data_IF_357878924474
#
_entry.id   IF_357878924474
#
_cell.length_a   1.000
_cell.length_b   1.000
_cell.length_c   1.000
_cell.angle_alpha   90.00
_cell.angle_beta   90.00
_cell.angle_gamma   90.00
#
_symmetry.space_group_name_H-M   'P 1'
#
loop_
_entity.id
_entity.type
_entity.pdbx_description
1 polymer ?
#
# COMPACT_ATOMS: atom_id res chain seq x y z
N UNK A 1 -50.48 18.82 -6.06
CA UNK A 1 -49.62 19.62 -5.00
C UNK A 1 -48.03 18.94 -5.38
N UNK A 2 -47.48 18.84 -6.12
CA UNK A 2 -45.97 18.63 -5.87
C UNK A 2 -45.03 19.91 -5.61
N UNK A 3 -44.90 19.62 -4.59
CA UNK A 3 -43.74 21.26 -3.89
C UNK A 3 -42.07 20.03 -4.93
N UNK A 4 -42.00 21.00 -5.69
CA UNK A 4 -40.66 20.97 -6.35
C UNK A 4 -39.26 20.89 -5.84
N UNK A 5 -38.49 20.23 -5.59
CA UNK A 5 -37.56 20.09 -4.96
C UNK A 5 -36.67 21.22 -5.77
N UNK A 6 -36.46 22.31 -5.09
CA UNK A 6 -35.24 23.22 -6.17
C UNK A 6 -33.90 22.33 -5.94
N UNK A 7 -33.62 22.18 -6.90
CA UNK A 7 -32.16 21.76 -7.27
C UNK A 7 -31.10 23.32 -7.27
N UNK A 8 -30.43 23.04 -6.47
CA UNK A 8 -29.43 24.28 -6.17
C UNK A 8 -28.17 23.99 -7.10
N UNK A 9 -28.33 24.47 -7.86
CA UNK A 9 -27.29 24.26 -8.95
C UNK A 9 -26.37 24.53 -8.29
N UNK A 10 -24.70 23.97 -8.19
CA UNK A 10 -23.69 24.53 -7.76
C UNK A 10 -22.94 25.11 -8.63
N UNK A 11 -22.82 26.49 -9.01
CA UNK A 11 -22.26 27.03 -10.06
C UNK A 11 -20.73 26.89 -9.93
N UNK A 12 -19.97 25.99 -11.02
CA UNK A 12 -19.03 25.85 -10.89
C UNK A 12 -17.79 26.94 -11.23
N UNK A 13 -18.52 28.28 -11.29
CA UNK A 13 -17.76 29.54 -11.29
C UNK A 13 -16.92 29.74 -10.40
N UNK A 14 -17.27 29.32 -9.65
CA UNK A 14 -16.58 29.85 -7.91
C UNK A 14 -15.40 28.85 -7.15
N UNK A 15 -15.54 27.68 -8.69
CA UNK A 15 -13.86 26.87 -8.38
C UNK A 15 -13.28 27.39 -8.85
N UNK A 16 -11.66 27.91 -8.15
CA UNK A 16 -10.40 28.29 -8.95
C UNK A 16 -10.12 27.26 -9.58
N UNK A 17 -10.41 26.57 -10.32
CA UNK A 17 -8.92 25.44 -10.76
C UNK A 17 -7.85 25.33 -10.48
N UNK A 18 -7.45 25.13 -9.52
CA UNK A 18 -6.03 24.57 -9.67
C UNK A 18 -5.44 23.89 -11.04
N UNK A 19 -4.34 24.35 -11.05
CA UNK A 19 -3.78 24.03 -12.38
C UNK A 19 -4.23 22.48 -12.73
N UNK A 20 -5.26 21.86 -13.21
CA UNK A 20 -5.01 20.54 -13.37
C UNK A 20 -4.10 19.65 -12.73
N UNK A 21 -4.51 19.32 -11.57
CA UNK A 21 -3.74 18.32 -10.90
C UNK A 21 -4.23 16.70 -10.50
N UNK A 22 -3.94 16.66 -12.40
CA UNK A 22 -3.47 14.92 -12.81
C UNK A 22 -2.84 14.28 -11.64
N UNK A 23 -2.71 14.13 -10.38
CA UNK A 23 -2.16 13.55 -9.44
C UNK A 23 -3.24 12.48 -8.92
N UNK A 24 -2.95 11.39 -8.43
CA UNK A 24 -3.18 10.11 -8.43
C UNK A 24 -3.60 8.95 -9.36
N UNK A 25 -2.56 8.88 -9.46
CA UNK A 25 -2.65 6.89 -10.69
C UNK A 25 -2.33 5.78 -9.79
N UNK A 26 -4.04 5.36 -10.44
CA UNK A 26 -3.85 4.14 -9.87
C UNK A 26 -2.50 3.31 -10.04
N UNK A 27 -2.45 2.09 -9.15
CA UNK A 27 -1.26 1.42 -8.92
C UNK A 27 -1.51 0.02 -9.49
N UNK A 28 -0.48 -0.34 -10.68
CA UNK A 28 -0.55 -1.88 -10.47
C UNK A 28 0.74 -2.20 -10.22
N UNK A 29 0.49 -3.52 -9.00
CA UNK A 29 1.22 -3.66 -8.44
C UNK A 29 2.61 -4.73 -9.49
N UNK A 30 3.63 -4.63 -9.36
CA UNK A 30 4.34 -5.90 -10.08
C UNK A 30 4.84 -6.88 -9.26
N UNK A 31 4.65 -6.36 -7.88
CA UNK A 31 5.09 -7.54 -6.79
C UNK A 31 3.95 -7.02 -4.76
N UNK A 32 3.98 -7.88 -4.70
CA UNK A 32 2.56 -7.76 -3.67
C UNK A 32 3.58 -7.81 -1.76
N UNK A 33 2.85 -7.45 -0.95
CA UNK A 33 2.64 -7.48 0.11
C UNK A 33 3.95 -7.53 0.67
N UNK A 34 5.14 -6.60 0.35
CA UNK A 34 6.51 -6.66 1.05
C UNK A 34 6.87 -5.79 1.53
N UNK A 35 6.11 -4.79 1.23
CA UNK A 35 6.46 -2.77 1.34
C UNK A 35 6.08 -2.50 2.89
N UNK A 36 5.36 -2.92 3.31
CA UNK A 36 4.92 -2.97 5.19
C UNK A 36 6.00 -4.09 5.87
N UNK A 37 7.16 -5.09 4.87
CA UNK A 37 8.21 -5.64 5.09
C UNK A 37 9.53 -5.00 5.21
N UNK A 38 9.62 -3.34 4.67
CA UNK A 38 10.54 -2.74 3.91
C UNK A 38 11.38 -3.35 3.15
N UNK A 39 10.96 -4.47 2.15
CA UNK A 39 12.10 -4.92 0.72
C UNK A 39 11.12 -3.70 -0.08
N UNK A 40 12.11 -3.51 -1.20
CA UNK A 40 11.76 -2.93 -2.27
C UNK A 40 10.89 -3.48 -2.94
N UNK A 41 9.65 -2.93 -3.86
CA UNK A 41 8.50 -3.45 -4.49
C UNK A 41 9.22 -2.36 -5.66
N UNK A 42 7.95 -2.66 -6.91
CA UNK A 42 7.95 -2.51 -8.23
C UNK A 42 6.82 -1.85 -8.75
N UNK A 43 5.63 -0.96 -8.54
CA UNK A 43 4.57 -0.63 -8.96
C UNK A 43 5.02 -0.07 -10.48
N UNK A 44 3.88 0.01 -10.62
CA UNK A 44 3.37 1.34 -11.94
C UNK A 44 2.27 1.95 -11.78
N UNK A 45 2.51 2.86 -12.09
CA UNK A 45 1.06 3.82 -12.40
C UNK A 45 0.23 3.71 -13.85
N UNK A 46 -0.94 3.48 -13.54
CA UNK A 46 -1.88 3.00 -14.72
C UNK A 46 -2.73 4.41 -14.90
N UNK A 47 -3.40 4.68 -15.91
CA UNK A 47 -4.07 6.02 -16.19
C UNK A 47 -5.35 6.47 -15.39
N UNK A 48 -6.06 5.66 -14.52
CA UNK A 48 -7.47 6.24 -13.35
C UNK A 48 -6.67 7.18 -12.33
N UNK A 49 -7.60 8.12 -12.49
CA UNK A 49 -6.95 8.89 -11.27
C UNK A 49 -7.92 9.84 -10.23
N UNK A 50 -7.77 10.27 -9.40
CA UNK A 50 -8.29 11.20 -8.09
C UNK A 50 -8.36 12.22 -8.62
N UNK A 51 -9.53 12.79 -8.72
CA UNK A 51 -9.49 14.71 -9.24
C UNK A 51 -10.17 15.15 -7.88
N UNK A 52 -9.21 16.77 -7.30
CA UNK A 52 -10.20 17.48 -6.24
C UNK A 52 -10.29 18.62 -6.85
N UNK A 53 -11.62 19.51 -6.95
CA UNK A 53 -11.43 20.93 -7.50
C UNK A 53 -11.78 21.33 -5.63
N UNK A 54 -10.77 22.27 -5.50
CA UNK A 54 -10.93 23.21 -4.03
C UNK A 54 -11.45 25.12 -4.22
N UNK A 55 -12.27 25.13 -3.25
CA UNK A 55 -12.66 26.31 -3.35
C UNK A 55 -12.29 26.89 -1.57
N UNK A 56 -11.38 27.85 -1.92
CA UNK A 56 -10.83 28.55 -0.46
C UNK A 56 -11.72 29.39 0.74
N UNK A 57 -11.96 28.92 2.05
CA UNK A 57 -13.18 30.16 2.36
C UNK A 57 -11.96 30.93 3.19
N UNK A 58 -12.27 31.85 3.54
CA UNK A 58 -11.66 33.20 4.50
C UNK A 58 -13.05 33.07 5.70
N UNK A 59 -11.47 33.06 6.75
CA UNK A 59 -11.95 32.76 7.96
C UNK A 59 -12.87 34.19 8.42
N UNK A 60 -14.05 34.12 8.16
CA UNK A 60 -15.07 35.36 8.87
C UNK A 60 -15.38 35.06 10.46
N UNK A 61 -15.70 34.04 10.93
CA UNK A 61 -15.55 33.94 12.37
C UNK A 61 -15.99 32.65 12.74
N UNK A 62 -15.58 31.87 13.60
CA UNK A 62 -15.65 30.48 14.16
C UNK A 62 -14.53 29.66 13.50
N UNK A 63 -14.56 28.34 14.03
CA UNK A 63 -13.79 27.34 13.05
C UNK A 63 -13.74 27.34 11.67
N UNK A 64 -12.61 26.94 11.27
CA UNK A 64 -12.30 26.44 9.66
C UNK A 64 -13.16 25.60 9.19
N UNK A 65 -14.03 25.61 8.30
CA UNK A 65 -15.02 24.04 7.72
C UNK A 65 -14.46 23.63 6.50
N UNK A 66 -15.12 22.51 6.61
CA UNK A 66 -14.55 21.71 5.14
C UNK A 66 -15.95 20.96 4.82
N UNK A 67 -16.43 21.29 3.60
CA UNK A 67 -17.21 20.79 3.09
C UNK A 67 -16.99 19.75 1.91
N UNK A 68 -17.27 18.52 1.98
CA UNK A 68 -16.48 17.81 1.32
C UNK A 68 -18.01 16.88 0.38
N UNK A 69 -18.09 17.42 -1.81
CA UNK A 69 -18.62 16.45 -1.70
C UNK A 69 -18.80 15.79 -2.93
N UNK A 70 -19.04 14.82 -3.83
CA UNK A 70 -18.64 13.96 -4.95
C UNK A 70 -19.75 14.45 -6.19
N UNK A 71 -19.09 14.05 -7.51
CA UNK A 71 -20.13 14.18 -8.58
C UNK A 71 -21.00 13.03 -8.51
N UNK A 72 -20.53 11.76 -7.17
CA UNK A 72 -21.44 10.21 -7.45
C UNK A 72 -22.09 10.56 -5.93
N UNK A 73 -22.93 11.64 -5.40
CA UNK A 73 -23.67 11.44 -4.37
C UNK A 73 -24.56 10.69 -3.71
N UNK A 74 -24.93 9.41 -4.64
CA UNK A 74 -25.49 8.62 -4.46
C UNK A 74 -24.86 7.39 -3.48
N UNK A 75 -23.36 7.04 -4.20
CA UNK A 75 -22.48 6.45 -3.80
C UNK A 75 -21.17 6.99 -2.65
N UNK A 76 -20.70 8.10 -2.49
CA UNK A 76 -20.36 9.25 -1.64
C UNK A 76 -21.23 10.43 -1.12
N UNK A 77 -22.03 10.35 0.20
CA UNK A 77 -22.59 10.82 0.73
C UNK A 77 -21.73 12.49 0.78
N UNK A 78 -22.40 14.00 1.01
CA UNK A 78 -21.61 15.24 1.47
C UNK A 78 -21.67 15.26 2.69
N UNK A 79 -20.24 15.22 2.79
CA UNK A 79 -19.91 15.82 4.38
C UNK A 79 -19.32 16.96 4.76
N UNK A 80 -19.61 17.13 5.98
CA UNK A 80 -18.82 18.54 6.53
C UNK A 80 -18.44 18.22 7.69
N UNK A 81 -17.29 19.02 7.96
CA UNK A 81 -16.86 19.04 9.19
C UNK A 81 -16.10 20.15 9.66
N UNK A 82 -16.08 20.36 10.84
CA UNK A 82 -14.79 21.67 11.47
C UNK A 82 -13.47 21.07 11.55
N UNK A 83 -12.99 22.00 11.57
CA UNK A 83 -11.11 21.89 11.34
C UNK A 83 -11.35 22.74 13.27
N UNK A 84 -10.66 21.83 13.73
CA UNK A 84 -10.46 22.41 15.35
C UNK A 84 -9.27 23.91 15.32
N UNK A 85 -9.69 24.75 16.16
CA UNK A 85 -8.78 25.72 16.49
C UNK A 85 -7.55 25.03 16.78
N UNK A 86 -7.30 23.90 17.62
CA UNK A 86 -6.49 23.00 18.47
C UNK A 86 -6.63 21.49 18.23
N UNK A 87 -4.73 21.08 17.49
CA UNK A 87 -5.23 19.43 17.63
C UNK A 87 -5.32 19.13 16.03
N UNK A 88 -5.98 17.76 16.26
CA UNK A 88 -6.75 17.36 14.47
C UNK A 88 -7.76 16.78 14.59
N UNK A 89 -8.30 17.19 13.36
CA UNK A 89 -9.57 16.79 12.88
C UNK A 89 -9.88 15.17 13.52
N UNK A 90 -11.30 14.70 14.05
CA UNK A 90 -11.57 13.34 14.92
C UNK A 90 -11.44 12.25 13.08
N UNK A 91 -10.71 11.47 13.42
CA UNK A 91 -10.85 10.13 12.66
C UNK A 91 -11.45 8.59 12.85
N UNK A 92 -12.88 8.86 12.52
CA UNK A 92 -13.42 7.24 12.97
C UNK A 92 -13.12 5.67 12.42
N UNK A 93 -11.72 5.52 12.79
CA UNK A 93 -11.26 3.82 12.16
C UNK A 93 -12.78 3.06 11.75
N UNK A 94 -14.05 3.00 13.12
CA UNK A 94 -14.74 2.26 12.87
C UNK A 94 -15.78 2.33 11.85
N UNK A 95 -16.03 3.83 11.35
CA UNK A 95 -17.07 3.75 10.64
C UNK A 95 -16.36 4.04 9.06
N UNK A 96 -17.28 3.37 8.52
CA UNK A 96 -17.12 3.14 6.88
C UNK A 96 -17.41 4.83 5.81
N UNK A 97 -16.50 5.50 6.59
CA UNK A 97 -16.59 7.20 6.15
C UNK A 97 -15.92 7.43 4.88
N UNK A 98 -15.80 7.47 3.73
CA UNK A 98 -14.62 7.75 2.58
C UNK A 98 -14.22 9.21 2.85
N UNK A 99 -14.81 10.00 3.91
CA UNK A 99 -14.67 11.35 4.01
C UNK A 99 -13.06 11.42 4.78
N UNK A 100 -12.51 10.11 6.24
CA UNK A 100 -11.85 9.55 6.63
C UNK A 100 -10.33 9.58 5.86
N UNK A 101 -10.55 9.20 4.81
CA UNK A 101 -9.21 9.29 4.06
C UNK A 101 -8.76 10.69 3.56
N UNK A 102 -9.63 11.52 3.38
CA UNK A 102 -9.75 12.94 3.56
C UNK A 102 -9.30 13.62 4.82
N UNK A 103 -9.65 13.40 6.09
CA UNK A 103 -9.32 13.46 6.97
C UNK A 103 -7.84 12.98 7.32
N UNK A 104 -7.91 12.38 6.94
CA UNK A 104 -6.22 11.30 7.01
C UNK A 104 -5.50 12.38 6.06
N UNK A 105 -5.55 12.61 4.93
CA UNK A 105 -4.55 13.55 4.41
C UNK A 105 -4.62 15.25 4.51
N UNK A 106 -5.46 15.43 5.78
CA UNK A 106 -5.69 17.00 6.08
C UNK A 106 -5.12 16.70 7.36
N UNK A 107 -4.82 16.22 7.99
CA UNK A 107 -4.28 15.75 9.36
C UNK A 107 -2.68 15.47 8.87
N UNK A 108 -2.26 14.65 7.93
CA UNK A 108 -0.90 14.23 7.72
C UNK A 108 -0.58 16.24 7.25
N UNK A 109 -0.81 16.24 6.03
CA UNK A 109 -0.58 18.05 5.46
C UNK A 109 -0.31 18.89 6.38
N UNK A 110 -1.42 19.17 7.26
CA UNK A 110 -1.59 20.21 8.52
C UNK A 110 -0.14 19.85 9.73
N UNK A 111 -0.03 18.53 9.99
CA UNK A 111 0.99 18.74 10.76
C UNK A 111 2.39 18.69 9.98
N UNK A 112 2.70 18.46 8.82
CA UNK A 112 3.91 18.91 8.07
C UNK A 112 4.10 20.46 8.10
N UNK A 113 2.61 21.09 7.47
CA UNK A 113 2.95 22.85 7.31
C UNK A 113 3.00 23.20 9.09
N UNK A 114 2.59 22.75 10.07
CA UNK A 114 3.04 23.20 11.01
C UNK A 114 4.35 23.36 11.52
N UNK A 115 5.50 21.98 10.81
CA UNK A 115 6.97 21.53 11.23
C UNK A 115 7.53 22.74 10.20
N UNK A 116 6.89 22.75 9.03
CA UNK A 116 7.94 23.57 7.96
C UNK A 116 7.62 25.12 7.66
N UNK A 117 6.30 25.67 8.05
CA UNK A 117 5.84 26.93 8.46
C UNK A 117 5.50 27.54 9.59
N UNK A 118 6.58 28.22 9.69
CA UNK A 118 6.74 29.44 11.50
C UNK A 118 5.28 29.57 11.40
N UNK A 119 5.26 29.81 12.57
CA UNK A 119 3.62 30.08 12.93
C UNK A 119 1.85 29.52 12.45
N UNK A 120 1.98 28.49 11.47
CA UNK A 120 0.97 28.45 10.70
C UNK A 120 0.54 27.28 12.34
N UNK A 121 -0.64 27.57 12.45
CA UNK A 121 -1.67 26.58 13.44
C UNK A 121 -3.07 25.36 12.80
N UNK A 122 -2.96 25.97 11.88
CA UNK A 122 -4.47 24.93 11.00
C UNK A 122 -4.84 25.35 9.88
N UNK A 123 -5.07 24.72 9.16
CA UNK A 123 -5.52 24.87 7.95
C UNK A 123 -6.95 25.90 7.60
N UNK A 124 -7.17 26.34 6.38
CA UNK A 124 -7.86 27.12 5.72
C UNK A 124 -9.10 26.27 5.71
N UNK A 125 -10.56 26.69 5.77
CA UNK A 125 -11.40 25.98 5.23
C UNK A 125 -11.89 26.06 3.62
N UNK A 126 -12.01 25.17 3.51
CA UNK A 126 -12.39 24.58 1.89
C UNK A 126 -13.35 23.73 1.72
N UNK A 127 -14.21 24.48 0.09
CA UNK A 127 -14.91 23.71 -0.34
C UNK A 127 -14.56 22.41 -1.24
N UNK A 128 -15.16 21.66 -1.44
CA UNK A 128 -14.02 20.44 -2.19
C UNK A 128 -15.63 19.46 -2.88
N UNK A 129 -14.92 19.23 -4.08
CA UNK A 129 -15.64 18.35 -4.71
C UNK A 129 -14.63 17.37 -5.64
N UNK A 130 -14.75 16.20 -5.29
CA UNK A 130 -13.78 14.85 -5.84
C UNK A 130 -15.05 14.19 -6.61
N UNK A 131 -14.04 13.68 -7.52
CA UNK A 131 -13.99 12.87 -8.93
C UNK A 131 -13.08 11.93 -9.14
N UNK A 132 -13.29 11.20 -9.81
CA UNK A 132 -12.23 10.31 -10.26
C UNK A 132 -12.52 8.91 -10.73
N UNK A 133 -11.55 7.85 -11.53
CA UNK A 133 -12.08 6.63 -12.44
C UNK A 133 -11.37 5.81 -11.80
N UNK A 134 -10.73 5.98 -10.48
CA UNK A 134 -10.05 4.74 -9.49
C UNK A 134 -11.15 4.04 -8.77
N UNK A 135 -11.38 2.85 -9.33
CA UNK A 135 -13.01 2.20 -8.65
C UNK A 135 -12.26 1.34 -6.91
N UNK A 136 -13.13 2.65 -6.45
CA UNK A 136 -13.32 2.26 -4.66
C UNK A 136 -13.32 0.86 -4.70
N UNK A 137 -12.68 -0.12 -3.68
CA UNK A 137 -12.99 -1.76 -3.44
C UNK A 137 -12.10 -2.38 -4.48
N UNK A 138 -11.69 -1.65 -5.62
CA UNK A 138 -11.08 -2.81 -6.44
C UNK A 138 -9.70 -2.97 -6.98
N UNK A 139 -9.10 -3.22 -5.36
CA UNK A 139 -7.62 -3.68 -5.24
C UNK A 139 -6.61 -2.32 -5.72
N UNK A 140 -6.97 -1.47 -6.47
CA UNK A 140 -6.49 -0.32 -6.94
C UNK A 140 -5.33 0.94 -6.74
N UNK A 141 -5.79 0.41 -5.20
CA UNK A 141 -5.16 1.81 -3.99
C UNK A 141 -5.85 2.79 -4.31
N UNK A 142 -7.58 3.05 -4.53
CA UNK A 142 -8.22 3.77 -4.63
C UNK A 142 -7.82 4.75 -3.12
N UNK A 143 -7.84 4.41 -1.68
CA UNK A 143 -7.25 4.82 -0.12
C UNK A 143 -5.96 6.06 -0.51
N UNK A 144 -5.07 5.03 -1.02
CA UNK A 144 -3.51 5.83 -0.80
C UNK A 144 -3.95 6.99 -2.08
N UNK A 145 -4.51 6.83 -3.36
CA UNK A 145 -4.49 7.69 -4.50
C UNK A 145 -5.42 9.24 -3.73
N UNK A 146 -6.50 8.70 -2.64
CA UNK A 146 -7.23 9.90 -2.44
C UNK A 146 -6.79 10.41 -1.34
N UNK A 147 -6.36 9.95 -0.22
CA UNK A 147 -5.19 10.37 0.43
C UNK A 147 -3.94 11.32 0.44
N UNK A 148 -3.22 10.94 -0.64
CA UNK A 148 -2.25 11.65 -1.36
C UNK A 148 -3.07 12.92 -1.79
N UNK A 149 -4.00 12.70 -2.92
CA UNK A 149 -4.88 13.92 -3.63
C UNK A 149 -4.83 15.06 -2.66
N UNK A 150 -5.79 14.60 -1.25
CA UNK A 150 -6.01 15.26 -0.33
C UNK A 150 -5.33 16.02 0.40
N UNK A 151 -4.03 15.55 0.73
CA UNK A 151 -2.77 16.05 1.24
C UNK A 151 -2.33 17.41 0.47
N UNK A 152 -2.00 16.78 -0.92
CA UNK A 152 -1.79 18.09 -1.84
C UNK A 152 -2.65 19.31 -1.88
N UNK A 153 -3.98 18.52 -1.88
CA UNK A 153 -5.44 19.87 -1.71
C UNK A 153 -4.82 20.64 -0.30
N UNK A 154 -4.50 20.46 0.31
CA UNK A 154 -4.52 20.76 1.29
C UNK A 154 -3.09 21.73 1.54
N UNK A 155 -2.40 21.13 1.44
CA UNK A 155 -0.81 21.82 0.98
C UNK A 155 -1.06 22.96 0.03
N UNK A 156 -1.95 22.98 -1.24
CA UNK A 156 -2.23 24.15 -1.88
C UNK A 156 -3.35 24.80 -1.53
N UNK A 157 -3.85 24.72 -0.57
CA UNK A 157 -5.13 25.66 -0.66
C UNK A 157 -4.23 26.40 0.78
N UNK A 158 -3.85 26.09 1.30
CA UNK A 158 -2.18 26.73 2.60
C UNK A 158 -1.49 27.18 2.01
N UNK A 159 -1.70 27.66 0.67
CA UNK A 159 0.10 28.81 0.43
C UNK A 159 0.94 28.18 -0.44
N UNK A 160 1.49 26.51 -0.26
CA UNK A 160 2.35 25.96 -0.99
C UNK A 160 2.19 25.63 -1.84
N UNK A 161 3.20 26.35 -2.69
CA UNK A 161 3.09 26.82 -4.50
C UNK A 161 3.97 24.98 -4.94
N UNK A 162 5.19 24.85 -4.57
CA UNK A 162 5.76 23.89 -4.53
C UNK A 162 5.80 22.47 -3.62
N UNK A 163 5.14 21.44 -3.75
CA UNK A 163 4.86 20.39 -2.75
C UNK A 163 6.16 19.80 -3.13
N UNK A 164 7.31 19.05 -2.13
CA UNK A 164 8.04 18.09 -1.87
C UNK A 164 7.29 17.15 -2.28
N UNK A 165 7.31 15.95 -3.03
CA UNK A 165 6.93 14.79 -3.49
C UNK A 165 7.24 13.22 -2.73
N UNK A 166 8.85 13.21 -1.73
CA UNK A 166 9.25 12.77 -0.74
C UNK A 166 8.35 12.87 0.60
N UNK A 167 8.03 14.45 1.05
CA UNK A 167 7.39 14.91 2.42
C UNK A 167 5.95 14.25 2.07
N UNK A 168 5.35 14.32 1.04
CA UNK A 168 3.81 14.31 0.44
C UNK A 168 3.86 12.79 0.64
N UNK A 169 4.52 11.77 0.28
CA UNK A 169 4.43 10.62 0.19
C UNK A 169 4.45 9.70 1.85
N UNK A 170 5.70 10.17 2.48
CA UNK A 170 5.92 10.38 3.72
C UNK A 170 4.46 10.78 4.77
N UNK A 171 4.16 11.49 4.38
CA UNK A 171 2.73 11.92 5.48
C UNK A 171 1.48 11.29 5.18
N UNK A 172 1.47 10.95 3.92
CA UNK A 172 0.87 10.12 3.16
C UNK A 172 0.58 8.33 3.81
N UNK A 173 1.77 7.87 3.83
CA UNK A 173 1.77 6.66 4.33
C UNK A 173 1.22 6.74 6.11
N UNK A 174 2.37 7.06 6.55
CA UNK A 174 1.72 7.47 8.37
C UNK A 174 0.06 8.36 8.69
N UNK A 175 -0.32 9.22 7.92
CA UNK A 175 -1.60 9.45 8.20
C UNK A 175 -1.89 8.65 7.70
N UNK A 176 -2.61 7.59 6.60
CA UNK A 176 -3.61 6.94 6.14
C UNK A 176 -3.68 5.66 7.38
N UNK A 177 -2.64 5.86 7.25
CA UNK A 177 -2.73 4.30 9.21
C UNK A 177 -3.76 5.15 9.87
N UNK A 178 -4.46 5.82 10.77
CA UNK A 178 -5.44 6.49 11.20
C UNK A 178 -6.73 5.90 10.57
N UNK A 179 -6.76 5.46 9.54
CA UNK A 179 -8.17 4.52 8.87
C UNK A 179 -8.08 3.29 9.63
N UNK A 180 -6.97 3.04 9.92
CA UNK A 180 -7.25 1.64 10.51
C UNK A 180 -6.61 0.21 9.94
N UNK A 181 -5.65 0.94 8.63
CA UNK A 181 -5.36 -0.20 7.67
C UNK A 181 -3.29 0.26 7.53
N UNK A 182 -2.70 -1.30 7.57
CA UNK A 182 -1.55 -1.04 8.01
C UNK A 182 -0.44 -0.90 6.76
N UNK A 183 -0.97 0.24 5.64
CA UNK A 183 -0.12 0.81 5.06
C UNK A 183 1.48 0.71 4.70
N UNK A 184 1.93 0.20 3.66
CA UNK A 184 3.45 0.02 4.21
C UNK A 184 4.04 1.64 3.10
N UNK A 185 3.34 1.56 2.06
CA UNK A 185 3.99 2.80 1.47
C UNK A 185 4.12 2.76 -0.31
N UNK A 186 4.12 1.57 -0.98
CA UNK A 186 4.43 1.28 -2.14
C UNK A 186 3.10 1.85 -3.19
N UNK A 187 1.95 1.97 -2.50
CA UNK A 187 0.51 2.49 -3.12
C UNK A 187 0.79 4.31 -3.04
N UNK A 188 1.24 4.81 -1.74
CA UNK A 188 1.70 6.32 -2.09
C UNK A 188 2.35 6.65 -2.77
N UNK A 189 3.47 6.02 -2.95
CA UNK A 189 5.00 6.16 -3.69
C UNK A 189 4.46 6.50 -5.16
N UNK A 190 3.50 5.13 -5.45
CA UNK A 190 3.13 4.93 -6.94
C UNK A 190 2.25 5.74 -7.37
N UNK A 191 1.50 6.56 -6.71
CA UNK A 191 0.04 7.48 -6.45
C UNK A 191 1.20 9.11 -7.17
N UNK A 192 2.49 9.33 -6.67
CA UNK A 192 3.16 10.56 -7.00
C UNK A 192 4.38 10.70 -7.92
N UNK A 193 5.47 9.51 -7.67
CA UNK A 193 6.62 9.45 -8.02
C UNK A 193 7.04 9.01 -9.62
N UNK A 194 5.35 8.21 -10.12
CA UNK A 194 5.58 7.79 -11.42
C UNK A 194 5.34 8.61 -13.07
N UNK A 195 6.96 8.04 -13.76
CA UNK A 195 6.69 8.79 -14.96
C UNK A 195 6.22 7.91 -16.06
N UNK A 196 5.57 8.46 -17.61
CA UNK A 196 5.08 7.59 -17.65
C UNK A 196 5.74 6.44 -18.83
N UNK A 197 5.31 5.43 -18.70
CA UNK A 197 6.34 4.53 -19.84
C UNK A 197 7.10 3.83 -18.75
N UNK A 198 7.15 3.60 -17.61
CA UNK A 198 8.36 3.17 -16.15
C UNK A 198 7.49 2.81 -15.63
N UNK A 199 8.26 1.55 -14.61
CA UNK A 199 7.68 0.78 -13.59
C UNK A 199 8.57 1.92 -12.71
N UNK A 200 8.57 1.88 -11.13
CA UNK A 200 8.98 2.72 -10.38
C UNK A 200 9.76 1.48 -9.11
N UNK A 201 10.81 1.59 -8.77
CA UNK A 201 11.74 1.51 -8.22
C UNK A 201 11.40 2.10 -6.54
N UNK A 202 11.10 1.48 -5.83
CA UNK A 202 10.62 2.04 -4.69
C UNK A 202 11.35 1.46 -3.43
N UNK A 203 12.26 2.28 -2.24
CA UNK A 203 13.36 1.80 -1.60
C UNK A 203 12.52 2.31 -0.24
N UNK A 204 12.35 1.38 0.81
CA UNK A 204 11.87 1.92 1.91
C UNK A 204 13.25 2.41 3.20
N UNK A 205 14.57 1.69 2.83
CA UNK A 205 15.52 1.85 3.61
C UNK A 205 16.76 2.02 3.03
N UNK A 206 17.66 3.00 3.59
CA UNK A 206 17.79 3.32 5.01
C UNK A 206 16.66 4.64 4.80
N UNK A 207 15.66 5.00 3.48
CA UNK A 207 14.99 6.11 3.76
C UNK A 207 14.38 5.55 2.17
N UNK A 208 12.97 6.71 2.44
CA UNK A 208 11.95 6.48 1.23
C UNK A 208 12.88 6.93 0.02
N UNK A 209 12.73 5.99 -0.97
CA UNK A 209 13.72 6.81 -2.22
C UNK A 209 13.15 5.84 -3.45
N UNK A 210 12.26 6.90 -4.61
CA UNK A 210 12.04 6.34 -5.69
C UNK A 210 12.57 6.55 -7.05
N UNK A 211 12.95 5.28 -7.99
CA UNK A 211 13.53 5.50 -8.93
C UNK A 211 12.75 5.19 -10.04
N UNK A 212 12.51 5.90 -11.05
CA UNK A 212 11.69 5.24 -12.47
C UNK A 212 12.55 4.13 -13.85
N UNK A 213 12.07 3.64 -13.30
CA UNK A 213 12.52 1.99 -14.88
C UNK A 213 11.89 2.16 -15.78
N UNK A 214 12.75 2.88 -17.24
CA UNK A 214 11.55 2.64 -18.15
C UNK A 214 11.84 0.89 -18.60
N UNK A 215 10.47 1.21 -19.24
CA UNK A 215 10.32 -0.54 -19.91
C UNK A 215 10.97 -0.40 -21.44
N UNK A 216 11.66 -1.01 -21.33
CA UNK A 216 12.75 -1.57 -22.47
C UNK A 216 11.98 -1.16 -24.14
N UNK A 217 12.81 -0.79 -24.91
CA UNK A 217 12.28 -0.56 -26.59
C UNK A 217 12.32 -1.75 -27.00
N UNK A 218 10.76 -2.11 -27.43
CA UNK A 218 10.56 -3.82 -27.96
C UNK A 218 9.95 -3.89 -29.45
N UNK A 219 10.25 -4.09 -30.24
CA UNK A 219 9.06 -4.17 -31.44
C UNK A 219 8.11 -4.93 -31.22
N UNK A 220 7.86 -5.24 -30.25
CA UNK A 220 6.45 -5.88 -30.16
C UNK A 220 6.17 -5.16 -28.28
N UNK A 221 5.58 -4.05 -28.09
CA UNK A 221 5.64 -3.43 -26.39
C UNK A 221 5.09 -4.27 -26.03
N UNK A 222 5.67 -3.78 -24.72
CA UNK A 222 4.91 -4.72 -23.32
C UNK A 222 3.83 -3.79 -23.12
N UNK A 223 2.50 -5.34 -22.61
CA UNK A 223 1.44 -4.49 -22.70
C UNK A 223 0.77 -5.41 -21.62
N UNK A 224 0.46 -4.04 -20.68
CA UNK A 224 -0.34 -4.62 -18.98
C UNK A 224 -2.27 -4.68 -19.59
N UNK A 225 -2.56 -5.63 -19.45
CA UNK A 225 -4.37 -5.71 -19.46
C UNK A 225 -4.54 -6.09 -17.60
N UNK A 226 -5.36 -5.33 -17.32
CA UNK A 226 -5.78 -4.91 -15.83
C UNK A 226 -7.40 -5.47 -16.43
N UNK A 227 -8.16 -6.64 -15.71
CA UNK A 227 -8.73 -7.44 -15.48
C UNK A 227 -9.97 -7.38 -13.89
N UNK A 228 -10.79 -7.26 -14.28
CA UNK A 228 -11.72 -7.36 -12.77
C UNK A 228 -12.40 -8.46 -12.02
N UNK A 229 -12.18 -9.03 -11.36
CA UNK A 229 -12.64 -10.50 -10.47
C UNK A 229 -14.61 -9.54 -10.17
N UNK A 230 -14.77 -8.29 -9.82
CA UNK A 230 -15.77 -8.19 -9.40
C UNK A 230 -16.46 -8.50 -7.93
N UNK A 231 -14.72 -9.16 -7.17
CA UNK A 231 -14.95 -9.33 -6.19
C UNK A 231 -14.95 -7.90 -5.08
N UNK A 232 -15.50 -7.48 -4.27
CA UNK A 232 -15.27 -6.27 -3.59
C UNK A 232 -14.79 -6.54 -2.09
N UNK A 233 -13.56 -6.18 -1.72
CA UNK A 233 -13.14 -6.49 -0.64
C UNK A 233 -13.51 -5.27 0.59
N UNK A 234 -14.63 -5.32 1.31
CA UNK A 234 -14.89 -4.34 2.46
C UNK A 234 -13.27 -4.97 3.21
N UNK A 235 -13.01 -3.94 3.40
CA UNK A 235 -11.93 -3.71 4.18
C UNK A 235 -12.23 -3.63 6.08
N UNK A 236 -13.08 -3.50 6.39
CA UNK A 236 -13.72 -3.86 7.67
C UNK A 236 -13.69 -5.07 8.40
N UNK A 237 -14.25 -6.01 6.76
CA UNK A 237 -14.72 -6.95 7.14
C UNK A 237 -12.87 -7.88 6.80
N UNK A 238 -12.62 -7.54 5.87
CA UNK A 238 -10.97 -8.42 5.19
C UNK A 238 -10.41 -8.28 6.12
N UNK A 239 -9.85 -6.75 6.33
CA UNK A 239 -8.52 -6.65 6.65
C UNK A 239 -7.92 -7.01 8.24
N UNK A 240 -8.94 -7.70 8.72
CA UNK A 240 -8.84 -7.95 10.23
C UNK A 240 -8.51 -9.55 10.09
N UNK A 241 -8.73 -10.40 9.24
CA UNK A 241 -8.41 -11.70 8.47
C UNK A 241 -7.20 -12.03 7.33
N UNK A 242 -7.08 -10.70 6.39
CA UNK A 242 -6.57 -10.59 5.12
C UNK A 242 -4.92 -9.90 5.50
N UNK A 243 -5.49 -8.52 5.49
CA UNK A 243 -4.45 -7.65 5.23
C UNK A 243 -3.29 -7.17 7.02
N UNK A 244 -4.42 -7.06 7.56
CA UNK A 244 -3.91 -6.26 9.10
C UNK A 244 -3.41 -8.11 9.88
N UNK A 245 -3.92 -9.11 9.20
CA UNK A 245 -3.00 -10.05 9.85
C UNK A 245 -1.94 -10.44 9.70
N UNK A 246 -1.40 -10.29 8.14
CA UNK A 246 -0.76 -10.15 7.32
C UNK A 246 0.64 -9.56 7.94
N UNK A 247 0.19 -8.32 8.34
CA UNK A 247 1.18 -7.43 8.93
C UNK A 247 1.81 -7.80 9.95
N UNK A 248 0.61 -8.24 11.24
CA UNK A 248 1.25 -9.09 12.22
C UNK A 248 1.87 -10.44 12.05
N UNK A 249 1.32 -11.12 11.10
CA UNK A 249 2.41 -12.44 11.04
C UNK A 249 4.04 -12.14 10.62
N UNK A 250 4.13 -11.06 9.49
CA UNK A 250 5.24 -11.25 9.54
C UNK A 250 6.24 -10.24 10.11
N UNK A 251 5.61 -9.62 11.05
CA UNK A 251 6.11 -8.83 12.43
C UNK A 251 6.13 -9.77 13.45
N UNK A 252 5.82 -10.79 13.68
CA UNK A 252 5.93 -11.67 14.63
C UNK A 252 6.67 -12.37 14.37
N UNK A 253 6.68 -12.97 12.72
CA UNK A 253 7.92 -14.11 12.01
C UNK A 253 9.56 -13.09 12.37
N UNK A 254 9.61 -12.13 12.47
CA UNK A 254 10.44 -11.52 12.34
C UNK A 254 11.56 -11.20 13.64
N UNK A 255 10.28 -11.46 14.85
CA UNK A 255 10.73 -10.93 16.08
C UNK A 255 10.78 -12.40 16.57
N UNK A 256 10.14 -13.65 16.02
CA UNK A 256 10.52 -14.80 16.64
C UNK A 256 12.38 -15.46 15.53
N UNK A 257 12.29 -15.02 14.96
CA UNK A 257 13.81 -15.33 14.16
C UNK A 257 14.68 -14.94 14.77
N UNK A 258 14.31 -13.08 15.03
CA UNK A 258 15.30 -12.58 16.22
C UNK A 258 16.20 -13.26 17.40
N UNK A 259 15.09 -13.87 18.02
CA UNK A 259 15.00 -15.07 18.88
C UNK A 259 15.95 -16.27 18.92
N UNK A 260 15.45 -16.90 18.04
CA UNK A 260 16.29 -18.46 17.19
C UNK A 260 17.35 -17.67 17.49
N UNK A 261 17.76 -16.86 16.15
CA UNK A 261 19.66 -16.68 16.08
C UNK A 261 20.03 -15.55 17.36
N UNK A 262 19.99 -15.36 18.65
CA UNK A 262 20.47 -14.96 19.60
C UNK A 262 20.47 -13.22 19.29
N UNK A 263 19.69 -12.69 18.42
CA UNK A 263 19.93 -11.44 18.01
C UNK A 263 19.45 -10.60 19.33
N UNK A 264 20.08 -9.26 19.84
CA UNK A 264 18.97 -8.95 20.69
C UNK A 264 17.75 -7.95 20.06
N UNK A 265 17.37 -6.84 20.67
CA UNK A 265 15.60 -6.13 20.24
C UNK A 265 16.31 -6.09 19.06
N UNK A 266 15.69 -6.51 18.21
CA UNK A 266 15.45 -5.41 16.37
C UNK A 266 15.67 -3.73 16.69
N UNK A 267 16.11 -3.13 16.56
CA UNK A 267 16.15 -1.53 16.38
C UNK A 267 14.72 -1.14 15.57
N UNK A 268 13.83 -0.32 16.25
CA UNK A 268 12.77 0.64 15.58
C UNK A 268 12.93 0.77 14.20
N UNK A 269 12.15 0.32 13.41
CA UNK A 269 12.22 0.95 11.93
C UNK A 269 10.93 1.18 11.57
N UNK A 270 10.73 2.21 10.55
CA UNK A 270 9.81 2.88 10.09
C UNK A 270 8.06 1.64 9.61
N UNK A 271 8.19 0.41 9.46
CA UNK A 271 7.30 -0.98 9.67
C UNK A 271 6.01 -0.06 10.28
N UNK A 272 4.81 -0.97 10.17
CA UNK A 272 3.65 -0.56 10.79
C UNK A 272 3.53 -0.62 12.30
N UNK A 273 3.99 -1.77 12.78
CA UNK A 273 4.89 -1.97 13.88
C UNK A 273 5.86 -2.02 14.29
N UNK A 274 6.79 -1.10 14.07
CA UNK A 274 7.69 -0.61 14.44
C UNK A 274 9.00 -1.53 14.28
N UNK A 275 8.98 -2.77 13.82
CA UNK A 275 9.80 -3.75 13.32
C UNK A 275 9.09 -4.78 11.98
N UNK A 276 10.18 -5.13 11.14
CA UNK A 276 9.90 -5.69 10.20
C UNK A 276 11.16 -7.03 9.85
N UNK A 277 10.66 -8.05 8.66
CA UNK A 277 11.60 -8.80 8.27
C UNK A 277 12.66 -8.75 7.44
N UNK A 278 12.80 -6.68 6.87
CA UNK A 278 13.90 -6.53 6.74
C UNK A 278 15.05 -5.63 7.45
N UNK A 279 14.06 -5.40 8.73
CA UNK A 279 15.25 -5.09 9.74
C UNK A 279 15.73 -6.43 10.68
N UNK A 280 15.06 -7.66 10.49
CA UNK A 280 15.82 -8.76 11.19
C UNK A 280 16.50 -9.31 9.88
N UNK A 281 16.61 -8.97 9.00
CA UNK A 281 17.40 -9.30 7.78
C UNK A 281 19.21 -8.87 8.47
N UNK A 282 18.66 -6.85 8.17
CA UNK A 282 19.95 -6.54 8.12
C UNK A 282 20.35 -6.47 9.55
N UNK A 283 20.12 -6.85 10.48
CA UNK A 283 20.36 -7.29 12.58
C UNK A 283 21.01 -8.74 11.94
N UNK A 284 21.01 -9.78 11.00
CA UNK A 284 21.31 -11.03 11.43
C UNK A 284 22.45 -10.88 10.64
N UNK A 285 22.34 -10.20 9.59
CA UNK A 285 23.78 -10.14 8.42
C UNK A 285 24.64 -8.84 9.50
N UNK A 286 24.42 -7.74 9.98
CA UNK A 286 25.16 -7.20 11.10
C UNK A 286 26.17 -8.48 11.91
N UNK A 287 25.22 -9.12 12.66
CA UNK A 287 25.59 -10.20 13.64
C UNK A 287 26.43 -11.19 13.03
N UNK A 288 26.14 -11.58 11.99
CA UNK A 288 26.18 -13.21 11.30
C UNK A 288 28.35 -12.65 10.63
N UNK A 289 27.76 -11.49 9.85
CA UNK A 289 29.39 -11.31 9.02
C UNK A 289 29.78 -9.51 9.15
N UNK A 290 29.05 -9.11 10.17
CA UNK A 290 29.78 -7.75 10.23
C UNK A 290 29.14 -6.26 9.20
N UNK A 291 28.33 -6.89 8.37
CA UNK A 291 27.76 -6.13 7.31
C UNK A 291 26.55 -4.77 8.28
N UNK A 292 27.78 -3.76 8.10
CA UNK A 292 27.14 -2.36 8.90
C UNK A 292 25.60 -1.77 7.88
N UNK A 293 25.75 -2.12 6.46
CA UNK A 293 25.05 -1.32 5.44
C UNK A 293 24.83 -2.26 4.55
N UNK A 294 23.61 -3.41 4.82
CA UNK A 294 23.03 -4.23 4.14
C UNK A 294 22.36 -3.57 2.67
N UNK A 295 22.14 -2.36 2.98
CA UNK A 295 21.62 -1.80 1.62
C UNK A 295 22.69 -1.37 0.61
N UNK A 296 23.73 -1.38 0.86
CA UNK A 296 25.27 -1.13 -0.16
C UNK A 296 25.52 -2.70 -1.03
N UNK A 297 25.21 -3.89 -0.31
CA UNK A 297 25.83 -5.11 -0.99
C UNK A 297 25.62 -4.73 -2.01
N UNK A 298 26.34 -6.01 -2.93
CA UNK A 298 25.66 -6.17 -4.43
C UNK A 298 24.05 -7.16 -4.20
N UNK A 299 23.68 -6.66 -5.39
CA UNK A 299 22.79 -7.60 -6.13
C UNK A 299 22.37 -8.64 -5.80
N UNK A 300 23.12 -9.32 -6.38
CA UNK A 300 23.71 -10.71 -6.17
C UNK A 300 23.90 -11.22 -4.46
N UNK A 301 24.61 -10.62 -4.14
CA UNK A 301 24.94 -10.95 -2.77
C UNK A 301 23.67 -10.47 -1.83
N UNK A 302 22.77 -10.12 -1.81
CA UNK A 302 21.40 -9.83 -1.49
C UNK A 302 20.29 -10.58 -1.33
N UNK A 303 20.39 -11.45 -3.23
CA UNK A 303 19.50 -12.55 -3.33
C UNK A 303 20.29 -13.47 -2.50
N UNK A 304 21.56 -13.78 -2.97
CA UNK A 304 22.22 -14.58 -2.50
C UNK A 304 21.80 -14.90 -0.46
N UNK A 305 21.41 -13.83 0.50
CA UNK A 305 21.28 -13.49 1.42
C UNK A 305 19.59 -14.22 1.72
N UNK A 306 19.06 -13.72 0.89
CA UNK A 306 17.50 -13.56 0.79
C UNK A 306 17.18 -15.55 0.49
N UNK A 307 17.90 -15.95 -0.12
CA UNK A 307 17.74 -17.44 -0.34
C UNK A 307 18.73 -18.26 1.01
N UNK A 308 19.56 -17.89 0.98
CA UNK A 308 19.43 -18.45 2.55
C UNK A 308 18.75 -18.19 3.59
N UNK A 309 18.11 -17.12 3.77
CA UNK A 309 17.14 -16.88 4.51
C UNK A 309 15.79 -17.73 4.44
N UNK A 310 15.28 -18.25 3.18
CA UNK A 310 14.03 -18.86 2.67
C UNK A 310 14.96 -20.03 3.49
N UNK A 311 16.03 -21.07 3.36
CA UNK A 311 16.50 -22.28 3.84
C UNK A 311 16.69 -22.10 5.53
N UNK A 312 16.62 -20.95 6.23
CA UNK A 312 16.61 -20.97 7.26
C UNK A 312 14.82 -20.83 8.05
N UNK A 313 14.23 -20.24 7.35
CA UNK A 313 12.59 -20.19 7.57
C UNK A 313 12.48 -21.53 7.91
N UNK A 314 12.50 -22.42 6.73
CA UNK A 314 12.25 -23.75 6.50
C UNK A 314 12.77 -24.85 7.51
N UNK A 315 14.19 -24.38 8.03
CA UNK A 315 14.71 -25.12 9.25
C UNK A 315 14.41 -24.76 10.65
N UNK A 316 13.81 -23.50 10.95
CA UNK A 316 13.73 -22.61 12.08
C UNK A 316 12.17 -22.53 12.63
N UNK A 317 11.61 -22.50 11.26
CA UNK A 317 10.43 -22.00 11.30
C UNK A 317 9.33 -23.47 10.86
N UNK A 318 9.05 -24.60 11.65
CA UNK A 318 8.71 -26.00 11.53
C UNK A 318 7.05 -25.79 11.26
N UNK A 319 6.39 -25.09 12.25
CA UNK A 319 4.91 -25.00 12.46
C UNK A 319 4.14 -24.70 10.93
N UNK A 320 3.60 -25.56 10.62
CA UNK A 320 3.51 -25.56 9.06
C UNK A 320 1.88 -25.00 9.33
N UNK A 321 0.66 -25.30 10.29
CA UNK A 321 -0.42 -24.84 10.80
C UNK A 321 -0.82 -23.41 11.59
N UNK A 322 0.46 -23.14 11.73
CA UNK A 322 1.30 -21.78 12.08
C UNK A 322 1.08 -22.04 13.91
N UNK A 323 1.56 -20.77 14.50
CA UNK A 323 2.10 -20.70 16.01
C UNK A 323 1.17 -19.99 16.87
N UNK A 324 0.43 -20.73 17.92
CA UNK A 324 -0.58 -20.22 18.96
C UNK A 324 0.38 -19.12 19.63
N UNK A 325 -0.73 -17.92 20.16
CA UNK A 325 -0.15 -17.08 21.48
C UNK A 325 0.53 -18.06 22.91
N UNK A 326 0.52 -18.81 23.22
CA UNK A 326 1.46 -19.70 24.16
C UNK A 326 2.46 -20.21 23.33
N UNK A 327 2.05 -20.12 22.38
CA UNK A 327 4.20 -20.72 21.89
C UNK A 327 5.02 -19.60 21.07
N UNK A 328 4.08 -18.35 21.14
CA UNK A 328 5.00 -17.20 21.02
C UNK A 328 5.05 -16.61 21.98
N UNK A 329 4.03 -16.48 23.16
CA UNK A 329 4.94 -16.06 24.66
C UNK A 329 6.14 -16.86 25.11
N UNK A 330 5.86 -18.38 24.79
CA UNK A 330 6.94 -19.13 25.31
C UNK A 330 8.45 -18.72 24.57
N UNK A 331 8.56 -18.31 23.14
CA UNK A 331 9.51 -18.29 22.43
C UNK A 331 10.09 -16.78 22.44
N UNK A 332 9.11 -15.88 22.09
CA UNK A 332 9.36 -14.91 22.70
C UNK A 332 10.08 -14.38 24.29
N UNK A 333 9.26 -15.19 25.02
CA UNK A 333 9.63 -14.54 26.55
C UNK A 333 9.08 -13.48 26.72
N UNK A 334 7.21 -13.61 26.09
CA UNK A 334 6.62 -12.37 26.66
C UNK A 334 5.19 -12.90 27.60
N UNK A 335 4.55 -12.46 28.22
CA UNK A 335 3.78 -12.27 28.60
C UNK A 335 2.53 -12.17 26.85
N UNK A 336 1.14 -12.73 26.96
CA UNK A 336 0.52 -12.85 25.99
C UNK A 336 -0.31 -11.50 25.77
N UNK A 337 -0.40 -10.99 26.98
CA UNK A 337 -0.88 -9.58 26.76
C UNK A 337 -0.06 -8.91 26.34
N UNK A 338 1.17 -8.45 26.71
CA UNK A 338 1.96 -7.96 26.03
C UNK A 338 2.20 -8.10 24.67
N UNK A 339 2.49 -9.52 23.77
CA UNK A 339 2.45 -9.59 22.64
C UNK A 339 0.94 -9.02 21.98
N UNK A 340 -0.02 -9.32 22.81
CA UNK A 340 -1.40 -8.47 22.42
C UNK A 340 -1.60 -6.96 21.64
N UNK A 341 -0.90 -6.41 23.25
CA UNK A 341 -1.11 -5.11 23.05
C UNK A 341 0.22 -4.10 22.71
N UNK A 342 1.52 -4.78 21.98
CA UNK A 342 2.28 -3.80 21.11
C UNK A 342 1.81 -4.03 19.73
N UNK A 343 1.33 -5.62 19.05
CA UNK A 343 1.42 -6.02 17.84
C UNK A 343 -0.04 -6.46 17.15
N UNK A 344 -0.82 -6.61 18.03
CA UNK A 344 -2.34 -7.15 17.48
C UNK A 344 -3.76 -6.22 18.18
N UNK A 345 -3.41 -5.25 18.83
CA UNK A 345 -4.25 -4.09 19.21
C UNK A 345 -4.41 -2.86 18.70
N UNK A 346 -3.44 -2.15 17.80
CA UNK A 346 -3.33 -1.33 17.14
C UNK A 346 -4.23 -1.32 15.91
N UNK A 347 -4.34 -2.18 15.55
CA UNK A 347 -5.10 -3.24 13.76
C UNK A 347 -6.09 -4.22 14.92
N UNK A 348 -7.04 -4.30 14.32
CA UNK A 348 -7.90 -5.45 14.83
C UNK A 348 -7.69 -6.60 13.83
N UNK A 349 -7.40 -7.62 14.33
CA UNK A 349 -6.70 -8.77 13.91
C UNK A 349 -8.02 -10.36 14.17
N UNK A 350 -7.93 -11.24 13.60
CA UNK A 350 -9.30 -12.26 13.59
C UNK A 350 -8.54 -13.73 13.44
N UNK A 351 -7.56 -14.18 14.61
CA UNK A 351 -6.79 -15.55 13.79
C UNK A 351 -6.74 -16.11 15.42
N UNK A 352 -6.55 -17.73 15.43
CA UNK A 352 -6.20 -18.13 16.31
C UNK A 352 -4.77 -18.77 16.56
N UNK A 353 -4.06 -19.01 15.12
CA UNK A 353 -3.04 -19.22 14.54
C UNK A 353 -1.87 -18.33 13.94
N UNK A 354 -0.83 -18.21 14.19
CA UNK A 354 -0.24 -17.56 13.28
C UNK A 354 0.92 -18.11 11.99
N UNK A 355 0.74 -17.72 10.92
CA UNK A 355 1.84 -18.44 9.95
C UNK A 355 2.86 -17.79 9.14
N UNK A 356 3.89 -18.04 10.67
CA UNK A 356 4.80 -17.21 10.52
C UNK A 356 5.79 -17.82 9.13
N UNK A 357 5.89 -19.32 9.05
CA UNK A 357 6.68 -19.67 8.12
C UNK A 357 6.80 -19.25 6.34
N UNK A 358 5.03 -19.55 6.39
CA UNK A 358 4.87 -19.12 4.61
C UNK A 358 4.70 -17.71 4.73
N UNK A 359 4.54 -17.16 5.44
CA UNK A 359 4.87 -15.34 5.23
C UNK A 359 6.14 -14.80 5.01
N UNK A 360 6.67 -15.21 5.99
CA UNK A 360 8.28 -14.72 5.72
C UNK A 360 9.10 -16.03 4.35
N UNK A 361 8.55 -17.06 4.25
CA UNK A 361 8.96 -17.31 2.81
C UNK A 361 8.49 -16.59 1.72
N UNK A 362 7.56 -16.49 1.59
CA UNK A 362 6.68 -15.23 0.80
C UNK A 362 6.95 -14.20 0.99
N UNK A 363 7.63 -13.35 1.65
CA UNK A 363 8.36 -12.37 1.83
C UNK A 363 9.68 -12.08 1.14
N UNK A 364 10.72 -13.17 1.68
CA UNK A 364 11.98 -13.38 0.81
C UNK A 364 11.99 -13.75 -0.51
N UNK A 365 10.87 -14.69 -1.01
CA UNK A 365 10.71 -14.98 -2.30
C UNK A 365 10.34 -13.96 -3.10
N UNK A 366 9.51 -13.23 -2.64
CA UNK A 366 9.07 -12.08 -3.85
C UNK A 366 9.88 -10.84 -3.71
N UNK A 367 10.80 -10.67 -2.69
CA UNK A 367 11.64 -9.41 -2.75
C UNK A 367 12.86 -10.28 -3.38
N UNK A 368 13.04 -11.62 -3.94
CA UNK A 368 13.74 -11.96 -4.76
C UNK A 368 13.40 -11.67 -6.62
N UNK A 369 12.10 -11.64 -6.58
CA UNK A 369 11.67 -11.77 -7.73
C UNK A 369 11.57 -10.05 -7.86
N UNK A 370 11.14 -9.34 -7.27
CA UNK A 370 11.41 -8.32 -7.38
C UNK A 370 12.87 -7.30 -8.14
N UNK A 371 14.04 -7.86 -7.67
CA UNK A 371 15.44 -7.86 -7.87
C UNK A 371 15.60 -8.20 -9.35
N UNK A 372 15.11 -9.65 -9.71
CA UNK A 372 15.58 -10.41 -11.07
C UNK A 372 14.16 -9.51 -12.00
N UNK A 373 12.92 -9.05 -11.33
CA UNK A 373 12.54 -8.34 -12.40
C UNK A 373 12.84 -6.93 -12.53
N UNK A 374 13.57 -6.37 -12.22
CA UNK A 374 14.07 -5.27 -12.45
C UNK A 374 15.38 -5.29 -12.90
N UNK A 375 15.82 -6.44 -12.96
CA UNK A 375 17.28 -6.51 -13.88
C UNK A 375 16.80 -7.25 -14.82
N UNK A 376 15.70 -7.50 -15.34
CA UNK A 376 15.24 -8.17 -16.45
C UNK A 376 14.68 -6.55 -17.43
N UNK A 377 14.24 -5.88 -16.78
CA UNK A 377 13.68 -4.58 -17.21
C UNK A 377 14.87 -3.71 -17.86
N UNK A 378 15.98 -3.85 -16.92
CA UNK A 378 17.57 -3.22 -16.66
C UNK A 378 18.32 -3.87 -18.05
N UNK A 379 17.99 -4.63 -18.43
CA UNK A 379 18.68 -5.49 -19.55
C UNK A 379 18.61 -4.96 -20.72
N UNK A 380 20.37 -5.00 -21.58
CA UNK A 380 19.81 -4.47 -23.16
C UNK A 380 18.72 -4.82 -23.73
N UNK A 381 18.19 -3.42 -24.73
CA UNK A 381 16.61 -4.37 -25.41
C UNK A 381 16.60 -5.07 -26.09
N UNK A 382 16.00 -6.09 -26.37
CA UNK A 382 16.09 -7.23 -27.02
C UNK A 382 16.11 -6.69 -28.65
N UNK A 383 16.83 -6.87 -29.56
CA UNK A 383 17.13 -6.94 -30.88
C UNK A 383 16.37 -7.52 -31.86
N UNK A 384 16.00 -8.92 -31.55
CA UNK A 384 15.37 -10.04 -32.57
C UNK A 384 14.16 -10.41 -31.45
N UNK A 385 13.39 -10.97 -32.43
CA UNK A 385 12.17 -11.29 -32.15
C UNK A 385 11.99 -12.79 -30.77
N UNK A 386 13.03 -13.42 -30.85
CA UNK A 386 13.60 -14.61 -30.38
C UNK A 386 14.07 -13.89 -28.73
N UNK A 387 14.79 -12.64 -29.04
CA UNK A 387 15.33 -12.24 -27.73
C UNK A 387 13.96 -11.61 -26.69
N UNK A 388 13.10 -11.09 -27.67
CA UNK A 388 11.89 -10.31 -27.22
C UNK A 388 11.32 -11.19 -26.69
N UNK A 389 10.81 -12.50 -27.11
CA UNK A 389 10.08 -13.94 -26.97
C UNK A 389 10.63 -14.48 -25.20
N UNK A 390 11.84 -14.01 -25.39
CA UNK A 390 12.75 -14.49 -24.32
C UNK A 390 12.55 -13.80 -23.31
N UNK A 391 12.63 -12.78 -23.10
CA UNK A 391 12.32 -11.74 -22.42
C UNK A 391 10.86 -11.61 -21.59
N UNK A 392 9.48 -11.31 -22.38
CA UNK A 392 8.70 -11.59 -22.15
C UNK A 392 7.97 -12.94 -21.41
N UNK A 393 8.57 -13.91 -21.80
CA UNK A 393 8.24 -15.08 -20.96
C UNK A 393 8.94 -15.24 -19.72
N UNK A 394 10.62 -14.65 -19.41
CA UNK A 394 10.96 -14.74 -18.25
C UNK A 394 10.66 -13.29 -17.41
N UNK A 395 9.78 -12.52 -17.63
CA UNK A 395 8.63 -11.70 -16.97
C UNK A 395 7.24 -12.41 -16.65
N UNK A 396 7.27 -13.10 -17.60
CA UNK A 396 5.36 -13.29 -17.44
C UNK A 396 5.96 -14.71 -16.30
N UNK A 397 6.72 -15.75 -16.30
CA UNK A 397 7.22 -16.67 -15.34
C UNK A 397 7.41 -15.41 -13.46
N UNK A 398 7.80 -15.00 -13.57
CA UNK A 398 8.01 -14.04 -12.44
C UNK A 398 6.54 -13.60 -11.92
N UNK A 399 5.54 -12.88 -12.76
CA UNK A 399 4.51 -12.74 -12.47
C UNK A 399 3.48 -14.10 -11.95
N UNK A 400 3.73 -15.11 -12.93
CA UNK A 400 3.26 -16.55 -12.56
C UNK A 400 3.57 -17.10 -11.13
N UNK A 401 4.73 -17.47 -10.88
CA UNK A 401 5.38 -17.39 -9.38
C UNK A 401 4.79 -16.74 -8.26
N UNK A 402 4.56 -15.35 -8.71
CA UNK A 402 3.98 -14.62 -7.52
C UNK A 402 2.69 -14.74 -7.32
N UNK A 403 1.87 -15.29 -8.53
CA UNK A 403 0.01 -15.55 -8.67
C UNK A 403 0.31 -17.08 -7.59
N UNK A 404 0.94 -18.00 -7.95
CA UNK A 404 1.28 -18.96 -7.01
C UNK A 404 1.70 -19.29 -5.59
N UNK A 405 2.89 -17.90 -5.32
CA UNK A 405 2.86 -17.93 -3.95
C UNK A 405 1.97 -16.78 -2.96
N UNK A 406 1.05 -16.16 -3.69
CA UNK A 406 0.00 -15.65 -3.25
C UNK A 406 -0.82 -16.45 -2.85
N UNK A 407 -1.22 -17.29 -3.53
CA UNK A 407 -2.56 -18.03 -3.57
C UNK A 407 -1.78 -19.10 -2.44
N UNK A 408 -0.62 -19.76 -2.49
CA UNK A 408 -0.64 -21.24 -2.22
C UNK A 408 0.25 -21.04 -0.35
N UNK A 409 0.88 -19.61 -0.38
CA UNK A 409 2.35 -19.36 0.63
C UNK A 409 1.24 -18.31 1.39
N UNK A 410 0.68 -17.37 0.53
CA UNK A 410 0.60 -16.04 1.46
C UNK A 410 -0.82 -15.95 1.92
N UNK A 411 -1.57 -16.96 0.99
CA UNK A 411 -3.15 -16.37 0.93
C UNK A 411 -3.69 -15.60 0.97
N UNK A 412 -3.68 -14.70 -0.24
CA UNK A 412 -4.24 -13.35 -0.17
C UNK A 412 -4.99 -13.47 -1.47
N UNK A 413 -5.23 -14.66 -2.11
CA UNK A 413 -6.27 -14.70 -3.11
C UNK A 413 -7.30 -15.13 -3.31
N UNK A 414 -8.09 -15.75 -4.09
CA UNK A 414 -9.39 -15.76 -4.11
C UNK A 414 -9.68 -16.55 -5.36
N UNK A 415 -10.65 -18.19 -5.40
CA UNK A 415 -10.84 -18.34 -6.53
C UNK A 415 -11.30 -17.64 -7.80
N UNK A 416 -11.90 -16.70 -7.74
CA UNK A 416 -12.66 -15.43 -9.00
C UNK A 416 -11.05 -15.26 -9.65
N UNK A 417 -10.16 -14.68 -8.48
CA UNK A 417 -8.27 -14.37 -9.34
C UNK A 417 -7.50 -15.64 -10.10
N UNK A 418 -8.23 -16.88 -8.88
CA UNK A 418 -7.18 -17.65 -9.75
C UNK A 418 -7.40 -18.34 -11.18
N UNK A 419 -9.03 -18.02 -11.21
CA UNK A 419 -9.74 -18.32 -12.52
C UNK A 419 -9.52 -17.20 -13.64
N UNK A 420 -9.39 -16.24 -13.43
CA UNK A 420 -9.05 -15.01 -14.12
C UNK A 420 -7.70 -14.99 -14.59
N UNK A 421 -6.64 -15.50 -14.03
CA UNK A 421 -5.33 -15.71 -13.87
C UNK A 421 -4.92 -17.00 -14.89
N UNK A 422 -5.75 -18.29 -14.47
CA UNK A 422 -5.80 -19.12 -15.85
C UNK A 422 -6.20 -18.70 -17.33
N UNK A 423 -7.39 -17.99 -16.64
CA UNK A 423 -7.84 -17.71 -18.64
C UNK A 423 -7.03 -17.20 -18.96
N UNK A 424 -6.40 -15.83 -18.01
CA UNK A 424 -5.69 -15.02 -18.89
C UNK A 424 -4.69 -15.91 -19.90
N UNK A 425 -3.93 -16.66 -18.97
CA UNK A 425 -2.38 -17.91 -19.28
C UNK A 425 -2.75 -18.54 -20.53
N UNK A 426 -4.54 -19.00 -20.48
CA UNK A 426 -4.60 -19.92 -21.59
C UNK A 426 -5.39 -19.24 -22.74
N UNK A 427 -5.18 -17.84 -22.56
CA UNK A 427 -5.73 -16.94 -23.88
C UNK A 427 -4.24 -16.58 -24.53
N UNK A 428 -3.26 -17.09 -23.41
CA UNK A 428 -1.84 -16.68 -24.56
C UNK A 428 -0.82 -15.28 -23.70
N UNK A 429 -1.33 -14.73 -22.60
CA UNK A 429 -0.97 -13.83 -21.57
C UNK A 429 0.52 -14.72 -21.69
N UNK A 430 1.68 -14.33 -21.25
CA UNK A 430 2.85 -14.53 -20.43
C UNK A 430 3.03 -14.74 -19.39
N UNK A 431 2.56 -13.92 -18.89
CA UNK A 431 2.12 -14.20 -17.05
C UNK A 431 0.87 -13.40 -16.69
N UNK A 432 0.47 -13.52 -15.74
CA UNK A 432 -1.44 -13.16 -14.99
C UNK A 432 -0.94 -13.09 -13.76
N UNK A 433 -1.64 -12.66 -12.78
CA UNK A 433 -1.23 -12.08 -11.27
C UNK A 433 -2.54 -11.37 -10.64
N UNK A 434 -2.95 -11.34 -9.65
CA UNK A 434 -3.48 -10.93 -8.42
C UNK A 434 -2.95 -9.38 -8.72
N UNK A 435 -3.22 -8.18 -8.33
CA UNK A 435 -3.12 -7.25 -7.85
C UNK A 435 -3.86 -6.67 -6.81
N UNK A 436 -3.46 -5.99 -5.36
CA UNK A 436 -4.12 -5.62 -4.11
C UNK A 436 -4.45 -6.78 -3.35
N UNK A 437 -5.07 -6.45 -2.06
CA UNK A 437 -4.88 -7.49 -0.94
C UNK A 437 -6.75 -7.68 -1.11
N UNK A 438 -6.64 -8.53 -2.12
CA UNK A 438 -8.48 -9.48 -1.99
C UNK A 438 -8.73 -10.96 -1.78
N UNK A 439 -9.25 -10.76 -0.56
CA UNK A 439 -9.90 -12.52 -0.06
C UNK A 439 -10.80 -12.22 0.43
N UNK A 440 -11.67 -13.15 0.31
CA UNK A 440 -13.34 -13.66 0.40
C UNK A 440 -13.00 -14.72 1.37
N UNK A 441 -13.34 -14.74 2.21
CA UNK A 441 -13.52 -15.99 3.41
C UNK A 441 -14.87 -16.66 2.74
N UNK A 442 -14.91 -18.39 2.57
CA UNK A 442 -16.28 -18.59 1.89
C UNK A 442 -17.02 -18.96 3.22
N UNK A 443 -17.18 -18.05 4.24
CA UNK A 443 -18.36 -18.15 4.87
C UNK A 443 -19.64 -17.50 5.04
N UNK A 444 -19.81 -17.01 4.23
CA UNK A 444 -20.82 -15.58 3.97
C UNK A 444 -21.77 -16.72 2.61
N UNK A 445 -22.78 -16.60 2.41
CA UNK A 445 -23.62 -17.24 1.75
C UNK A 445 -23.52 -16.18 0.38
N UNK A 446 -23.26 -16.66 -0.54
CA UNK A 446 -23.29 -15.61 -2.01
C UNK A 446 -24.81 -14.95 -2.09
N UNK A 447 -25.03 -13.57 -2.19
CA UNK A 447 -25.89 -13.25 -2.65
C UNK A 447 -26.44 -13.84 -4.15
N UNK A 448 -27.21 -14.73 -4.47
CA UNK A 448 -27.66 -15.55 -5.93
C UNK A 448 -28.35 -14.04 -6.87
N UNK A 449 -27.67 -13.52 -7.75
CA UNK A 449 -27.90 -12.84 -8.76
C UNK A 449 -29.45 -13.46 -9.21
N UNK A 450 -30.10 -12.56 -9.22
CA UNK A 450 -31.71 -13.24 -9.60
C UNK A 450 -31.94 -12.03 -11.35
#
# INVERSE_FOLDING_TARGET
MCRGVQEESISLEKYVALPKLRHALQVLMMMQHIDYSLYEVLPMAVTADVLLAVSVHEKESGPSTVRLTNVHPQKFESKEFDIPDTGDVHIDSSALEWTNYFKSGLVGATELLRKTISGFKQSVGMDILADGTVPSGGGLSSSAAFVCASALAVMRANGVEKVNKKDLVELAIVSERAVGVNSGGMDQAASVFPLRGSALYVSFVPELSAKNVAFPEMKSPLTFVIAQSFVAADKHVTAPVCYNLRVVEVTLAALVLAKIFGLQELPPDPGPLGVSLRGFHDAYMQQKQGIKNNHEVSKAEFQDQLQDLISKVDQYLPQEEGYSREQLSEILGMDIQTIEEKYMKKFPIRADKFKLRQRATHVFGEAIRVLKFNDLLAAPAPQTDEENTKLLKALGELLNDTQDSCRDVYDNSCPELDELCTLARSAGAYGSRLTGAVRFTSSFPRPRCS
#
